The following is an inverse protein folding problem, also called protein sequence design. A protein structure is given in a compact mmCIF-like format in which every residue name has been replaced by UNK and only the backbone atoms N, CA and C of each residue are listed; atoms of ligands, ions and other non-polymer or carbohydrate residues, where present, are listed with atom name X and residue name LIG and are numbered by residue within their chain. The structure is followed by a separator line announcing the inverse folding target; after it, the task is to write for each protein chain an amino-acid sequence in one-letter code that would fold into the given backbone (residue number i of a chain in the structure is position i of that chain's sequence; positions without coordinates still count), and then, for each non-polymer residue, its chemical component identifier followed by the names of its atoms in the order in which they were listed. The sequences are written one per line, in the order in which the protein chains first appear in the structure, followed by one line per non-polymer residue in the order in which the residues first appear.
data_IF_891695255026
#
_entry.id   IF_891695255026
#
_cell.length_a   1.000
_cell.length_b   1.000
_cell.length_c   1.000
_cell.angle_alpha   90.00
_cell.angle_beta   90.00
_cell.angle_gamma   90.00
#
_symmetry.space_group_name_H-M   'P 1'
#
loop_
_entity.id
_entity.type
_entity.pdbx_description
1 polymer ?
#
# COMPACT_ATOMS: atom_id res chain seq x y z
N UNK A 1 -2.27 6.08 30.00
CA UNK A 1 -3.25 4.99 29.03
C UNK A 1 -3.43 5.87 27.79
N UNK A 2 -3.58 4.92 26.71
CA UNK A 2 -3.98 5.89 25.23
C UNK A 2 -5.69 6.26 25.74
N UNK A 3 -6.06 7.72 25.48
CA UNK A 3 -7.51 7.90 25.22
C UNK A 3 -8.47 7.52 24.81
N UNK A 4 -8.30 6.70 24.13
CA UNK A 4 -9.13 5.55 23.38
C UNK A 4 -8.58 4.79 22.93
N UNK A 5 -9.24 3.35 22.77
CA UNK A 5 -8.89 2.06 22.31
C UNK A 5 -8.49 2.15 20.69
N UNK A 6 -7.27 2.03 20.28
CA UNK A 6 -6.69 1.28 19.14
C UNK A 6 -6.78 0.22 18.54
N UNK A 7 -8.10 0.57 17.28
CA UNK A 7 -8.63 -0.85 16.60
C UNK A 7 -7.47 -0.81 15.73
N UNK A 8 -7.04 -2.75 15.78
CA UNK A 8 -6.08 -2.88 14.37
C UNK A 8 -6.78 -3.90 13.91
N UNK A 9 -6.53 -4.95 12.44
CA UNK A 9 -6.75 -6.63 12.38
C UNK A 9 -6.92 -7.35 13.58
N UNK A 10 -6.27 -7.05 14.69
CA UNK A 10 -6.34 -8.32 16.19
C UNK A 10 -7.02 -7.73 17.32
N UNK A 11 -7.60 -6.55 16.69
CA UNK A 11 -8.73 -5.72 17.73
C UNK A 11 -8.45 -4.85 18.45
N UNK A 12 -8.83 -4.42 19.86
CA UNK A 12 -8.33 -3.17 20.34
C UNK A 12 -6.91 -3.43 21.44
N UNK A 13 -6.47 -2.22 20.98
CA UNK A 13 -5.10 -1.95 22.12
C UNK A 13 -5.33 -0.70 23.18
N UNK A 14 -5.18 -1.26 24.01
CA UNK A 14 -4.83 -0.01 24.98
C UNK A 14 -3.19 -0.03 25.06
N UNK A 15 -2.83 1.46 24.90
CA UNK A 15 -1.37 1.93 24.70
C UNK A 15 -1.23 2.76 26.46
N UNK A 16 -0.15 1.86 26.91
CA UNK A 16 0.55 2.98 27.85
C UNK A 16 1.95 3.13 27.47
N UNK A 17 2.34 4.33 27.30
CA UNK A 17 3.52 5.06 26.86
C UNK A 17 4.49 5.23 28.00
N UNK A 18 5.40 4.88 28.42
CA UNK A 18 6.54 5.08 29.56
C UNK A 18 7.61 5.81 29.54
N UNK A 19 7.97 5.71 28.27
CA UNK A 19 8.88 6.86 27.87
C UNK A 19 8.85 7.36 26.13
N UNK A 20 9.52 8.47 25.70
CA UNK A 20 9.03 8.68 24.11
C UNK A 20 10.64 9.60 24.50
N UNK A 21 10.84 9.68 23.19
CA UNK A 21 11.96 10.33 22.44
C UNK A 21 11.84 11.19 21.07
N UNK A 22 11.29 12.46 21.13
CA UNK A 22 11.39 13.14 20.18
C UNK A 22 12.10 12.37 18.55
N UNK A 23 11.46 12.14 17.37
CA UNK A 23 12.17 12.31 16.42
C UNK A 23 12.48 13.63 15.62
N UNK A 24 13.80 13.87 15.32
CA UNK A 24 14.49 14.96 14.53
C UNK A 24 13.82 14.11 12.83
N UNK A 25 13.55 15.19 11.95
CA UNK A 25 12.82 15.27 10.62
C UNK A 25 14.95 14.53 10.00
N UNK A 26 14.83 13.67 9.13
CA UNK A 26 16.07 13.28 8.62
C UNK A 26 16.39 14.33 7.74
N UNK A 27 17.83 14.99 7.41
CA UNK A 27 17.87 15.70 6.05
C UNK A 27 17.74 14.98 5.03
N UNK A 28 17.58 15.39 3.93
CA UNK A 28 17.14 14.82 2.54
C UNK A 28 17.81 13.84 2.35
N UNK A 29 19.41 14.24 1.94
CA UNK A 29 20.66 13.27 1.67
C UNK A 29 20.57 11.84 2.80
N UNK A 30 20.20 11.82 3.53
CA UNK A 30 20.45 10.77 4.91
C UNK A 30 19.19 10.15 4.44
N UNK A 31 17.81 10.44 3.77
CA UNK A 31 16.64 9.36 3.68
C UNK A 31 16.45 9.30 2.22
N UNK A 32 17.42 9.93 1.27
CA UNK A 32 17.39 9.96 -0.30
C UNK A 32 17.50 8.59 -0.89
N UNK A 33 17.86 7.73 -0.60
CA UNK A 33 18.21 6.28 -1.19
C UNK A 33 16.69 5.35 -0.60
N UNK A 34 16.57 5.59 0.87
CA UNK A 34 15.22 4.62 0.95
C UNK A 34 13.88 5.50 0.58
N UNK A 35 14.04 6.66 0.13
CA UNK A 35 12.62 7.22 -0.69
C UNK A 35 12.89 6.91 -2.12
N UNK A 36 14.35 6.55 -3.17
CA UNK A 36 14.16 6.14 -4.19
C UNK A 36 13.53 4.57 -3.79
N UNK A 37 14.10 4.05 -2.76
CA UNK A 37 13.62 2.53 -2.86
C UNK A 37 12.46 2.32 -3.00
N UNK A 38 11.41 3.63 -1.97
CA UNK A 38 10.26 3.25 -2.07
C UNK A 38 9.43 3.66 -3.25
N UNK A 39 9.93 4.66 -3.81
CA UNK A 39 9.30 4.80 -5.41
C UNK A 39 9.35 3.77 -5.94
N UNK A 40 10.72 3.47 -6.56
CA UNK A 40 10.83 2.28 -7.44
C UNK A 40 10.14 1.24 -7.01
N UNK A 41 9.75 0.73 -5.88
CA UNK A 41 8.93 -0.52 -5.55
C UNK A 41 7.12 0.09 -6.01
N UNK A 42 7.30 1.02 -5.47
CA UNK A 42 5.38 1.38 -5.56
C UNK A 42 5.38 1.64 -6.98
N UNK A 43 6.16 2.40 -8.17
CA UNK A 43 6.37 2.38 -9.48
C UNK A 43 6.21 1.09 -9.78
N UNK A 44 6.88 0.12 -9.49
CA UNK A 44 7.34 -1.30 -10.05
C UNK A 44 5.41 -2.15 -9.98
N UNK A 45 5.32 -2.24 -8.57
CA UNK A 45 3.99 -2.56 -8.18
C UNK A 45 2.26 -1.85 -9.19
N UNK A 46 2.90 -0.69 -9.31
CA UNK A 46 1.82 -0.65 -10.05
C UNK A 46 2.13 -0.63 -11.19
N UNK A 47 3.27 -0.78 -12.10
CA UNK A 47 3.34 -1.11 -13.53
C UNK A 47 2.65 -2.94 -13.37
N UNK A 48 3.00 -3.12 -12.77
CA UNK A 48 2.67 -5.09 -12.62
C UNK A 48 1.10 -5.17 -12.52
N UNK A 49 0.70 -4.47 -11.69
CA UNK A 49 -0.72 -3.99 -11.34
C UNK A 49 -1.76 -3.93 -12.34
N UNK A 50 -0.96 -2.49 -13.53
CA UNK A 50 -1.70 -2.00 -15.01
C UNK A 50 -1.85 -3.54 -15.93
N UNK A 51 -0.48 -3.82 -15.81
CA UNK A 51 -0.12 -4.99 -16.79
C UNK A 51 -0.79 -6.53 -16.69
N UNK A 52 -1.17 -6.57 -15.13
CA UNK A 52 -2.24 -8.03 -15.09
C UNK A 52 -3.86 -7.36 -15.18
N UNK A 53 -4.04 -5.88 -15.37
CA UNK A 53 -5.43 -5.38 -15.79
C UNK A 53 -5.17 -5.92 -17.08
N UNK A 54 -4.88 -5.52 -17.87
CA UNK A 54 -4.09 -5.67 -19.81
C UNK A 54 -4.71 -7.68 -19.74
N UNK A 55 -4.06 -7.60 -19.60
CA UNK A 55 -4.08 -9.50 -19.42
C UNK A 55 -5.26 -10.30 -18.94
N UNK A 56 -6.41 -9.41 -18.25
CA UNK A 56 -7.09 -9.98 -16.98
C UNK A 56 -8.26 -9.20 -18.38
N UNK A 57 -8.20 -8.33 -19.05
CA UNK A 57 -9.28 -7.63 -19.70
C UNK A 57 -9.16 -8.45 -21.17
N UNK A 58 -8.22 -9.60 -21.60
CA UNK A 58 -7.80 -10.15 -22.81
C UNK A 58 -8.19 -11.66 -22.49
N UNK A 59 -8.76 -11.86 -21.58
CA UNK A 59 -8.55 -12.90 -21.20
C UNK A 59 -10.24 -13.81 -20.90
N UNK A 60 -10.53 -15.29 -21.09
CA UNK A 60 -11.73 -15.61 -20.51
C UNK A 60 -11.75 -16.34 -19.61
N UNK A 61 -12.08 -15.62 -19.00
CA UNK A 61 -12.16 -15.61 -17.08
C UNK A 61 -13.07 -16.16 -16.30
N UNK A 62 -13.65 -17.64 -15.88
CA UNK A 62 -14.84 -17.82 -15.72
C UNK A 62 -15.00 -18.35 -14.42
N UNK A 63 -16.19 -18.26 -13.17
CA UNK A 63 -15.90 -18.80 -11.93
C UNK A 63 -15.31 -18.00 -10.91
N UNK A 64 -15.10 -17.27 -11.07
CA UNK A 64 -14.29 -15.81 -10.27
C UNK A 64 -14.22 -14.18 -10.69
N UNK A 65 -15.03 -13.22 -10.04
CA UNK A 65 -14.64 -12.23 -10.53
C UNK A 65 -13.53 -11.43 -10.15
N UNK A 66 -12.40 -10.78 -10.61
CA UNK A 66 -11.39 -10.14 -10.50
C UNK A 66 -11.92 -8.43 -11.28
N UNK A 67 -11.86 -7.71 -10.19
CA UNK A 67 -11.74 -6.12 -10.63
C UNK A 67 -10.73 -5.58 -12.05
N UNK A 68 -11.36 -5.62 -13.02
CA UNK A 68 -10.79 -5.40 -14.30
C UNK A 68 -11.62 -6.40 -15.14
N UNK A 69 -12.51 -6.67 -14.95
CA UNK A 69 -13.62 -7.60 -16.15
C UNK A 69 -14.46 -6.38 -16.74
N UNK A 70 -14.86 -5.22 -16.53
CA UNK A 70 -15.08 -4.47 -17.17
C UNK A 70 -14.39 -3.60 -17.85
N UNK A 71 -13.61 -3.95 -18.42
CA UNK A 71 -13.12 -3.16 -19.59
C UNK A 71 -13.76 -2.28 -19.96
N UNK A 72 -12.93 -0.75 -19.97
CA UNK A 72 -13.75 0.80 -20.17
C UNK A 72 -13.18 0.37 -21.59
N UNK A 73 -12.13 0.08 -22.12
CA UNK A 73 -11.38 0.55 -23.33
C UNK A 73 -11.84 -0.42 -25.20
N UNK A 74 -13.06 -0.89 -25.08
CA UNK A 74 -13.31 -1.53 -26.19
C UNK A 74 -15.00 -0.29 -26.41
N UNK A 75 -14.18 1.10 -26.66
CA UNK A 75 -14.38 2.39 -27.50
C UNK A 75 -13.92 3.17 -28.00
#
# INVERSE_FOLDING_TARGET
ISSQPLESRFGFHLIRLHRKTEGQPLAYEKARDQIAGYLRESAQRQGISRYLSLLIGRADIAGIDLLGTDSPLAR
#
